data_IF_763041287295
#
_entry.id   IF_763041287295
#
_cell.length_a   1.000
_cell.length_b   1.000
_cell.length_c   1.000
_cell.angle_alpha   90.00
_cell.angle_beta   90.00
_cell.angle_gamma   90.00
#
_symmetry.space_group_name_H-M   'P 1'
#
loop_
_entity.id
_entity.type
_entity.pdbx_description
1 polymer ?
#
# COMPACT_ATOMS: atom_id res chain seq x y z
N UNK A 1 -13.55 -8.84 21.17
CA UNK A 1 -14.80 -8.15 21.42
C UNK A 1 -15.52 -8.89 20.06
N UNK A 2 -16.59 -9.17 20.09
CA UNK A 2 -17.27 -9.20 18.17
C UNK A 2 -17.14 -8.20 17.65
N UNK A 3 -16.72 -8.66 16.27
CA UNK A 3 -16.38 -7.84 15.31
C UNK A 3 -16.02 -6.50 15.18
N UNK A 4 -14.62 -6.15 15.61
CA UNK A 4 -13.67 -4.99 15.74
C UNK A 4 -13.30 -4.83 14.44
N UNK A 5 -13.35 -3.83 14.11
CA UNK A 5 -12.03 -2.72 13.20
C UNK A 5 -10.86 -3.40 13.01
N UNK A 6 -10.34 -4.35 12.84
CA UNK A 6 -8.97 -4.31 13.07
C UNK A 6 -7.57 -3.21 11.74
N UNK A 7 -6.89 -3.09 13.03
CA UNK A 7 -5.88 -2.07 12.44
C UNK A 7 -4.53 -2.80 12.77
N UNK A 8 -3.13 -2.26 11.96
CA UNK A 8 -1.96 -3.08 11.99
C UNK A 8 -1.11 -1.82 12.78
N UNK A 9 -0.88 -1.71 13.79
CA UNK A 9 0.43 -1.10 14.04
C UNK A 9 1.76 -1.59 14.09
N UNK A 10 2.44 -0.75 13.36
CA UNK A 10 3.59 -0.82 13.05
C UNK A 10 4.93 -0.03 13.85
N UNK A 11 5.55 -0.57 15.01
CA UNK A 11 7.02 0.28 15.40
C UNK A 11 8.18 0.27 14.63
N UNK A 12 8.46 0.89 14.37
CA UNK A 12 10.16 1.49 13.72
C UNK A 12 11.06 2.22 13.90
N UNK A 13 12.35 2.89 13.88
CA UNK A 13 12.92 3.54 14.58
C UNK A 13 12.02 5.49 14.38
N UNK A 14 11.68 5.60 15.40
CA UNK A 14 11.11 7.05 15.74
C UNK A 14 9.60 6.81 14.93
N UNK A 15 9.08 6.42 14.60
CA UNK A 15 7.52 6.06 13.68
C UNK A 15 6.52 5.55 14.05
N UNK A 16 5.56 5.94 14.35
CA UNK A 16 4.31 4.64 13.65
C UNK A 16 3.81 4.43 12.92
N UNK A 17 3.21 3.89 12.10
CA UNK A 17 2.46 3.70 11.11
C UNK A 17 1.26 2.78 11.19
N UNK A 18 0.22 2.73 10.65
CA UNK A 18 -0.98 2.48 10.75
C UNK A 18 -1.65 2.02 9.52
N UNK A 19 -1.48 0.74 9.67
CA UNK A 19 -2.04 -0.04 8.20
C UNK A 19 -3.74 -0.66 8.05
N UNK A 20 -4.25 -0.03 7.42
CA UNK A 20 -5.67 -0.40 7.70
C UNK A 20 -6.38 -1.45 6.39
N UNK A 21 -7.41 -2.35 6.74
CA UNK A 21 -7.84 -3.44 5.75
C UNK A 21 -7.42 -2.93 4.12
N UNK A 22 -7.39 -1.85 3.82
CA UNK A 22 -7.82 -1.08 2.32
C UNK A 22 -6.82 -1.00 1.78
N UNK A 23 -5.66 -1.23 1.97
CA UNK A 23 -4.52 -1.22 2.07
C UNK A 23 -3.58 0.23 2.51
N UNK A 24 -4.75 1.22 2.69
CA UNK A 24 -4.17 2.34 3.30
C UNK A 24 -3.17 2.62 4.68
N UNK A 25 -2.13 3.20 4.45
CA UNK A 25 -1.12 3.01 5.16
C UNK A 25 -1.20 4.77 5.77
N UNK A 26 -0.97 4.90 7.24
CA UNK A 26 -1.03 6.35 7.24
C UNK A 26 -0.14 6.48 8.86
N UNK A 27 0.35 7.96 9.33
CA UNK A 27 1.04 7.97 10.39
C UNK A 27 0.20 8.78 11.28
N UNK A 28 -1.40 8.88 11.30
CA UNK A 28 -2.00 8.92 12.10
C UNK A 28 -3.21 7.64 12.52
N UNK A 29 -3.48 7.45 13.93
CA UNK A 29 -4.45 6.42 13.55
C UNK A 29 -5.86 6.93 13.73
N UNK A 30 -6.49 7.00 12.89
CA UNK A 30 -8.18 7.19 12.51
C UNK A 30 -8.83 5.86 13.32
N UNK A 31 -9.51 6.08 13.80
CA UNK A 31 -10.90 5.40 14.45
C UNK A 31 -12.30 5.72 14.39
N UNK A 32 -13.11 4.87 14.33
CA UNK A 32 -14.52 5.29 14.60
C UNK A 32 -14.73 5.05 16.17
N UNK A 33 -15.65 6.32 16.53
CA UNK A 33 -15.86 6.36 18.07
C UNK A 33 -17.31 5.12 17.93
N UNK A 34 -17.39 4.61 18.95
CA UNK A 34 -18.52 3.43 20.18
C UNK A 34 -18.58 2.18 18.90
N UNK A 35 -17.18 2.23 18.42
CA UNK A 35 -17.00 0.69 17.35
C UNK A 35 -15.36 0.19 18.27
N UNK A 36 -15.59 -0.90 18.79
CA UNK A 36 -14.44 -2.19 19.38
C UNK A 36 -13.27 -1.56 18.37
N UNK A 37 -11.86 -1.69 18.33
CA UNK A 37 -10.84 -1.39 17.32
C UNK A 37 -10.01 -2.48 17.95
N UNK A 38 -10.41 -3.64 17.16
CA UNK A 38 -8.08 -4.16 17.50
C UNK A 38 -7.16 -3.78 16.94
N UNK A 39 -5.86 -3.29 17.02
CA UNK A 39 -4.76 -3.21 17.09
C UNK A 39 -3.84 -4.35 17.21
N UNK A 40 -3.60 -4.70 16.10
CA UNK A 40 -2.51 -6.32 15.53
C UNK A 40 -1.24 -5.43 16.08
N UNK A 41 -0.04 -5.59 16.76
CA UNK A 41 1.23 -4.92 16.85
C UNK A 41 1.70 -5.50 16.38
N UNK A 42 2.98 -5.17 15.60
CA UNK A 42 4.29 -5.67 14.93
C UNK A 42 5.43 -4.64 14.64
N UNK A 43 6.35 -5.18 15.44
CA UNK A 43 8.14 -4.35 15.41
C UNK A 43 8.74 -4.40 14.25
N UNK A 44 8.96 -3.82 13.84
CA UNK A 44 10.23 -4.00 12.89
C UNK A 44 11.50 -4.09 13.12
N UNK A 45 12.14 -3.46 14.67
CA UNK A 45 13.58 -3.69 14.59
C UNK A 45 13.82 -3.82 15.98
N UNK A 46 13.38 -2.99 16.64
CA UNK A 46 13.26 -2.97 18.00
C UNK A 46 11.69 -3.39 19.13
N UNK A 47 12.07 -3.33 20.89
CA UNK A 47 11.31 -3.28 21.15
C UNK A 47 10.34 -2.26 21.42
N UNK A 48 9.20 -1.88 21.11
CA UNK A 48 8.66 -0.78 21.75
C UNK A 48 7.40 -0.88 22.83
N UNK A 49 6.79 0.24 23.36
CA UNK A 49 5.61 -0.39 24.08
C UNK A 49 4.27 1.02 23.60
N UNK A 50 3.54 0.54 22.53
CA UNK A 50 2.48 1.27 22.00
C UNK A 50 1.66 1.33 22.97
N UNK A 51 1.05 3.06 23.08
CA UNK A 51 0.30 3.34 24.32
C UNK A 51 -0.76 4.52 23.63
N UNK A 52 -1.77 4.47 23.93
CA UNK A 52 -2.91 5.65 24.03
C UNK A 52 -2.90 6.03 25.43
N UNK A 53 -2.53 6.87 26.06
CA UNK A 53 -2.49 7.35 27.40
C UNK A 53 -4.29 7.91 27.69
N UNK A 54 -4.79 8.65 26.99
CA UNK A 54 -6.20 9.09 27.14
C UNK A 54 -6.80 7.95 27.49
N UNK A 55 -6.81 6.84 26.49
CA UNK A 55 -7.65 5.45 26.58
C UNK A 55 -7.09 4.66 27.71
N UNK A 56 -6.57 4.82 28.32
CA UNK A 56 -5.61 3.95 29.24
C UNK A 56 -5.08 2.53 28.98
N UNK A 57 -5.02 2.55 27.61
CA UNK A 57 -4.32 1.03 26.81
C UNK A 57 -2.94 1.13 26.88
N UNK A 58 -2.78 0.09 26.61
CA UNK A 58 -0.60 -0.02 26.47
C UNK A 58 -0.39 -1.26 26.38
N UNK A 59 0.29 -1.91 25.10
CA UNK A 59 1.16 -3.06 25.14
C UNK A 59 2.41 -2.88 24.63
N UNK A 60 3.10 -3.94 24.92
CA UNK A 60 4.74 -4.10 24.27
C UNK A 60 4.63 -4.79 23.33
N UNK A 61 5.62 -4.09 22.49
CA UNK A 61 5.85 -4.75 21.16
C UNK A 61 7.28 -5.62 20.93
N UNK A 62 7.56 -6.92 20.53
CA UNK A 62 8.98 -7.41 20.33
C UNK A 62 8.82 -8.14 19.08
N UNK A 63 9.93 -7.61 18.62
CA UNK A 63 10.06 -8.13 16.83
C UNK A 63 10.01 -9.17 16.75
N UNK A 64 9.55 -9.80 15.91
CA UNK A 64 9.26 -11.56 15.75
C UNK A 64 8.22 -11.73 16.83
N UNK A 65 7.27 -11.32 17.22
CA UNK A 65 5.89 -11.65 18.39
C UNK A 65 4.58 -11.13 17.78
N UNK A 66 3.89 -11.54 17.37
CA UNK A 66 2.34 -11.08 17.17
C UNK A 66 2.10 -10.25 18.80
N UNK A 67 1.61 -9.04 18.68
CA UNK A 67 1.17 -8.52 19.78
C UNK A 67 -0.56 -8.27 19.26
N UNK A 68 -1.19 -7.93 20.09
CA UNK A 68 -2.59 -7.41 20.06
C UNK A 68 -3.01 -6.40 21.43
N UNK A 69 -3.69 -5.96 20.91
CA UNK A 69 -4.88 -4.81 21.82
C UNK A 69 -5.39 -4.14 21.54
N UNK A 70 -6.75 -3.92 22.28
CA UNK A 70 -8.45 -3.49 21.72
C UNK A 70 -8.87 -2.27 22.88
N UNK A 71 -9.44 -1.65 22.02
CA UNK A 71 -10.10 -0.13 22.75
C UNK A 71 -11.51 -0.12 21.83
N UNK A 72 -12.58 0.88 22.70
CA UNK A 72 -13.62 1.46 22.08
C UNK A 72 -13.69 2.58 22.60
N UNK A 73 -13.50 3.70 22.16
CA UNK A 73 -13.04 5.11 21.63
C UNK A 73 -14.54 5.48 22.22
N UNK A 74 -15.07 6.43 23.02
CA UNK A 74 -16.53 6.62 23.67
C UNK A 74 -16.98 8.38 23.14
N UNK A 75 -15.75 9.26 22.87
CA UNK A 75 -15.77 10.33 22.35
C UNK A 75 -14.97 10.51 20.87
N UNK A 76 -15.62 11.57 20.47
CA UNK A 76 -14.46 12.06 19.17
C UNK A 76 -13.97 13.24 19.46
N UNK A 77 -12.72 13.49 18.97
CA UNK A 77 -11.99 14.15 19.09
C UNK A 77 -10.39 13.65 18.64
N UNK A 78 -9.33 14.58 18.84
CA UNK A 78 -7.59 14.41 18.71
C UNK A 78 -6.89 13.95 20.12
N UNK A 79 -6.43 12.53 20.29
CA UNK A 79 -5.91 12.31 21.21
C UNK A 79 -4.39 11.87 20.74
N UNK A 80 -3.19 11.37 21.56
CA UNK A 80 -2.21 10.86 20.84
C UNK A 80 -1.56 9.46 21.28
N UNK A 81 -1.02 8.83 20.84
CA UNK A 81 -0.45 7.60 20.36
C UNK A 81 1.13 7.83 20.97
N UNK A 82 1.53 7.35 22.39
CA UNK A 82 3.11 7.62 22.41
C UNK A 82 3.84 6.26 22.22
N UNK A 83 5.44 6.00 22.62
CA UNK A 83 6.07 5.20 22.99
C UNK A 83 6.23 5.77 24.47
N UNK A 84 5.24 4.48 24.93
CA UNK A 84 5.68 4.41 26.56
C UNK A 84 7.12 3.34 27.29
N UNK A 85 7.90 3.32 26.44
CA UNK A 85 9.20 2.50 26.72
C UNK A 85 10.38 3.46 26.22
N UNK A 86 11.35 2.91 26.57
CA UNK A 86 12.80 3.68 25.84
C UNK A 86 12.91 2.82 24.64
N UNK A 87 12.78 3.13 23.29
CA UNK A 87 13.18 2.70 22.68
C UNK A 87 14.44 2.91 21.44
N UNK A 88 14.99 3.95 22.13
CA UNK A 88 16.52 4.71 21.35
C UNK A 88 16.35 5.81 21.22
N UNK A 89 17.71 6.59 20.81
CA UNK A 89 17.41 8.40 21.22
C UNK A 89 16.18 9.33 20.46
N UNK A 90 15.70 9.03 19.67
CA UNK A 90 14.11 9.53 18.89
C UNK A 90 13.16 8.95 19.79
N UNK A 91 13.50 8.04 20.97
CA UNK A 91 12.28 7.71 21.63
C UNK A 91 10.63 9.01 22.05
N UNK A 92 11.10 9.89 22.53
CA UNK A 92 10.50 11.39 22.80
C UNK A 92 9.92 11.83 21.44
N UNK A 93 10.21 11.62 20.60
CA UNK A 93 9.48 11.98 18.94
C UNK A 93 8.25 11.02 18.00
N UNK A 94 8.63 9.66 19.24
CA UNK A 94 7.94 8.79 18.25
C UNK A 94 6.00 9.01 19.14
N UNK A 95 5.71 10.10 18.56
CA UNK A 95 4.45 10.49 18.82
C UNK A 95 3.60 11.02 17.63
N UNK A 96 2.16 10.00 18.06
CA UNK A 96 1.18 9.85 16.80
C UNK A 96 -0.19 10.06 16.84
N UNK A 97 -0.57 11.03 16.40
CA UNK A 97 -2.11 11.41 16.31
C UNK A 97 -3.27 10.41 16.21
N UNK A 98 -3.97 10.76 17.28
CA UNK A 98 -5.16 9.61 16.81
C UNK A 98 -6.25 10.24 16.78
N UNK A 99 -7.15 9.84 16.01
CA UNK A 99 -8.61 10.84 15.28
C UNK A 99 -9.86 9.99 15.70
N UNK A 100 -10.45 10.11 16.81
CA UNK A 100 -11.57 9.78 16.83
C UNK A 100 -12.75 10.29 15.87
N UNK A 101 -12.86 9.36 14.79
CA UNK A 101 -14.08 9.81 14.05
C UNK A 101 -15.15 9.82 14.72
N UNK A 102 -16.21 11.04 14.39
CA UNK A 102 -18.08 10.90 14.41
C UNK A 102 -18.36 9.56 13.62
N UNK A 103 -19.75 9.82 14.01
CA UNK A 103 -20.65 8.06 13.79
C UNK A 103 -20.71 8.91 12.12
N UNK A 104 -20.27 7.91 11.08
CA UNK A 104 -20.39 7.71 10.15
C UNK A 104 -19.08 8.91 9.25
N UNK A 105 -18.52 9.40 10.42
CA UNK A 105 -17.01 10.22 9.61
C UNK A 105 -15.86 9.20 9.04
N UNK A 106 -15.95 7.81 9.91
CA UNK A 106 -14.48 7.42 9.70
C UNK A 106 -14.69 6.68 8.54
N UNK A 107 -16.30 5.92 8.04
CA UNK A 107 -16.04 5.32 7.06
C UNK A 107 -16.02 6.38 5.72
N UNK A 108 -16.82 7.52 6.08
CA UNK A 108 -16.11 8.82 4.96
C UNK A 108 -14.78 8.54 4.14
N UNK A 109 -14.14 8.90 5.39
CA UNK A 109 -12.99 9.21 5.56
C UNK A 109 -11.37 7.77 4.92
N UNK A 110 -11.96 6.72 5.36
CA UNK A 110 -11.58 5.51 5.04
C UNK A 110 -11.85 5.42 3.33
N UNK A 111 -12.99 5.84 2.93
CA UNK A 111 -13.46 5.87 1.22
C UNK A 111 -12.38 7.11 0.78
N UNK A 112 -12.44 8.28 1.17
CA UNK A 112 -11.39 9.40 0.70
C UNK A 112 -10.17 8.76 0.21
N UNK A 113 -9.67 8.51 1.34
CA UNK A 113 -7.87 7.50 1.24
C UNK A 113 -8.20 6.70 0.55
N UNK A 114 -9.42 5.38 0.17
CA UNK A 114 -9.05 4.75 -0.82
C UNK A 114 -9.39 5.32 -1.98
N UNK A 115 -9.97 6.50 -2.05
CA UNK A 115 -10.34 6.84 -3.43
C UNK A 115 -9.16 8.03 -4.03
N UNK A 116 -7.62 7.74 -3.71
CA UNK A 116 -6.46 8.13 -4.52
C UNK A 116 -6.22 7.94 -5.97
N UNK A 117 -7.12 7.08 -6.48
CA UNK A 117 -7.48 6.63 -8.04
C UNK A 117 -7.90 8.41 -8.22
N UNK A 118 -9.09 8.58 -7.58
CA UNK A 118 -9.60 9.91 -8.15
C UNK A 118 -8.96 11.35 -7.76
N UNK A 119 -8.13 11.10 -7.05
CA UNK A 119 -7.48 12.77 -5.88
C UNK A 119 -6.09 13.02 -6.87
N UNK A 120 -5.58 11.71 -7.31
CA UNK A 120 -3.70 11.53 -7.74
C UNK A 120 -3.94 12.08 -9.45
N UNK A 121 -3.00 12.13 -10.09
CA UNK A 121 -2.71 12.09 -10.92
C UNK A 121 -2.59 10.61 -11.59
N UNK A 122 -3.35 10.34 -12.52
CA UNK A 122 -3.22 8.80 -13.12
C UNK A 122 -2.18 8.08 -12.89
N UNK A 123 -1.17 8.44 -13.57
CA UNK A 123 0.13 8.22 -13.34
C UNK A 123 0.92 7.57 -11.76
N UNK A 124 1.04 8.67 -10.87
CA UNK A 124 1.23 8.65 -9.93
C UNK A 124 0.44 7.58 -8.74
N UNK A 125 -1.05 8.08 -8.92
CA UNK A 125 -1.77 6.69 -8.39
C UNK A 125 -1.54 5.33 -8.68
N UNK A 126 -1.30 4.98 -10.56
CA UNK A 126 -0.58 4.10 -10.75
C UNK A 126 0.86 3.62 -10.41
N UNK A 127 1.46 4.49 -9.98
CA UNK A 127 2.79 4.34 -9.37
C UNK A 127 2.40 3.73 -7.89
N UNK A 128 1.69 4.14 -7.06
CA UNK A 128 0.94 3.76 -5.77
C UNK A 128 0.34 2.39 -5.73
N UNK A 129 -0.10 2.07 -6.59
CA UNK A 129 -0.59 0.60 -7.06
C UNK A 129 0.70 -0.39 -7.09
N UNK A 130 1.21 0.33 -8.60
CA UNK A 130 2.56 -1.02 -8.66
C UNK A 130 3.25 -1.33 -7.00
N UNK A 131 3.16 -0.55 -6.32
CA UNK A 131 4.10 -0.74 -4.92
C UNK A 131 3.18 -1.38 -3.82
N UNK A 132 2.07 -0.87 -3.85
CA UNK A 132 1.08 -1.72 -2.54
C UNK A 132 0.77 -2.88 -3.33
N UNK A 133 0.18 -3.22 -4.69
CA UNK A 133 -0.16 -4.79 -5.60
C UNK A 133 0.90 -6.01 -5.21
N UNK A 134 2.44 -5.20 -5.28
CA UNK A 134 3.35 -6.27 -4.96
C UNK A 134 4.11 -6.08 -6.41
N UNK A 135 3.55 -5.72 -7.34
CA UNK A 135 4.18 -5.80 -9.22
C UNK A 135 5.95 -5.49 -8.62
N UNK A 136 6.30 -4.59 -7.68
CA UNK A 136 7.95 -4.63 -7.51
C UNK A 136 8.59 -5.78 -7.60
N UNK A 137 7.94 -6.70 -6.75
CA UNK A 137 8.51 -8.15 -6.71
C UNK A 137 9.17 -9.02 -7.82
N UNK A 138 8.58 -8.37 -8.85
CA UNK A 138 8.26 -9.56 -10.15
C UNK A 138 9.07 -8.47 -11.48
N UNK A 139 8.78 -7.68 -11.01
CA UNK A 139 9.14 -6.31 -12.40
C UNK A 139 9.70 -5.15 -12.19
N UNK A 140 11.02 -4.64 -12.74
CA UNK A 140 11.48 -3.39 -11.90
C UNK A 140 11.42 -2.26 -13.38
N UNK A 141 11.77 -1.32 -12.61
CA UNK A 141 11.78 0.09 -13.61
C UNK A 141 13.20 0.39 -13.60
N UNK A 142 13.99 -0.33 -14.02
CA UNK A 142 15.69 0.18 -14.20
C UNK A 142 16.20 -0.34 -15.31
N UNK A 143 15.44 -1.19 -16.23
CA UNK A 143 15.60 -2.30 -17.34
C UNK A 143 16.23 -3.75 -16.76
N UNK A 144 16.62 -3.71 -15.23
CA UNK A 144 17.42 -5.37 -14.79
C UNK A 144 16.03 -6.64 -14.93
N UNK A 145 16.78 -7.39 -15.72
CA UNK A 145 15.59 -8.55 -15.63
C UNK A 145 15.13 -9.40 -14.31
N UNK A 146 14.41 -9.64 -13.60
CA UNK A 146 13.52 -9.71 -12.72
C UNK A 146 12.56 -11.45 -13.05
N UNK A 147 12.26 -11.90 -12.69
CA UNK A 147 10.81 -12.87 -13.05
C UNK A 147 9.82 -12.10 -13.70
N UNK A 148 9.60 -11.19 -13.94
CA UNK A 148 8.85 -10.66 -15.08
C UNK A 148 9.71 -9.33 -15.76
N UNK A 149 9.39 -8.83 -16.88
CA UNK A 149 10.24 -8.08 -17.56
C UNK A 149 9.68 -6.73 -16.84
N UNK A 150 10.97 -5.93 -17.35
CA UNK A 150 10.87 -4.26 -16.62
C UNK A 150 10.29 -3.38 -17.71
N UNK A 151 9.67 -2.63 -16.75
CA UNK A 151 8.52 -1.61 -17.29
C UNK A 151 9.28 -0.40 -17.31
N UNK A 152 10.46 -0.12 -17.79
CA UNK A 152 11.61 0.91 -18.08
C UNK A 152 11.35 1.19 -19.67
N UNK A 153 10.58 1.91 -20.14
CA UNK A 153 10.55 2.24 -21.62
C UNK A 153 9.63 1.37 -22.21
N UNK A 154 9.28 0.22 -21.70
CA UNK A 154 8.11 -0.90 -22.14
C UNK A 154 7.16 -0.28 -23.17
N UNK A 155 6.56 0.82 -22.72
CA UNK A 155 5.23 1.29 -23.67
C UNK A 155 5.19 1.73 -24.88
N UNK A 156 4.29 1.07 -25.49
CA UNK A 156 4.50 1.31 -27.21
C UNK A 156 5.59 0.62 -27.78
N UNK A 157 6.61 0.24 -26.97
CA UNK A 157 7.56 -1.09 -27.55
C UNK A 157 6.70 -2.29 -28.15
N UNK A 158 7.34 -3.22 -29.01
CA UNK A 158 6.78 -4.39 -30.26
C UNK A 158 7.58 -5.28 -29.15
N UNK A 159 6.98 -6.14 -28.50
CA UNK A 159 7.84 -7.11 -27.76
C UNK A 159 7.28 -8.59 -28.64
N UNK A 160 7.88 -9.74 -28.71
CA UNK A 160 8.07 -11.33 -29.26
C UNK A 160 7.32 -11.94 -27.97
N UNK A 161 6.07 -12.78 -28.71
CA UNK A 161 5.38 -13.65 -27.31
C UNK A 161 6.02 -15.14 -27.45
N UNK A 162 5.61 -16.21 -26.48
CA UNK A 162 6.22 -17.31 -26.64
C UNK A 162 5.59 -18.24 -27.75
N UNK A 163 5.00 -17.69 -27.96
CA UNK A 163 4.27 -18.46 -29.33
C UNK A 163 4.70 -18.21 -30.66
N UNK A 164 5.87 -17.05 -30.76
CA UNK A 164 6.58 -16.63 -32.15
C UNK A 164 6.19 -15.04 -32.69
N UNK A 165 4.73 -15.24 -32.17
CA UNK A 165 3.87 -13.69 -32.60
C UNK A 165 4.33 -12.32 -31.71
N UNK A 166 4.03 -11.35 -32.80
CA UNK A 166 4.39 -10.05 -31.80
C UNK A 166 3.54 -9.68 -30.99
N UNK A 167 3.56 -7.91 -30.14
CA UNK A 167 2.19 -7.32 -29.70
C UNK A 167 2.66 -6.08 -29.60
N UNK A 168 2.20 -5.47 -29.90
CA UNK A 168 2.42 -3.22 -29.37
C UNK A 168 1.81 -3.47 -27.72
N UNK A 169 3.08 -3.58 -26.81
CA UNK A 169 2.45 -3.04 -25.40
C UNK A 169 1.85 -1.83 -25.06
N UNK A 170 0.56 -1.74 -25.31
CA UNK A 170 -0.23 -0.98 -25.37
C UNK A 170 -0.76 -1.25 -24.06
N UNK A 171 -2.10 0.17 -23.63
CA UNK A 171 -3.36 -0.53 -22.49
C UNK A 171 -4.12 -1.51 -22.18
N UNK A 172 -4.19 -1.78 -23.51
CA UNK A 172 -5.08 -3.13 -23.68
C UNK A 172 -4.59 -4.41 -23.11
N UNK A 173 -3.04 -4.54 -24.08
CA UNK A 173 -2.47 -5.59 -23.29
C UNK A 173 -2.10 -5.73 -22.05
N UNK A 174 -1.60 -4.40 -21.25
CA UNK A 174 -1.22 -4.38 -19.91
C UNK A 174 -2.41 -5.08 -19.53
N UNK A 175 -3.90 -4.73 -19.45
CA UNK A 175 -4.91 -5.10 -18.98
C UNK A 175 -5.06 -6.47 -19.05
N UNK A 176 -5.05 -6.76 -19.87
CA UNK A 176 -5.16 -8.29 -20.18
C UNK A 176 -3.92 -9.23 -19.28
N UNK A 177 -3.12 -8.50 -19.63
CA UNK A 177 -1.65 -8.93 -18.75
C UNK A 177 -2.26 -9.56 -17.10
N UNK A 178 -2.29 -8.56 -16.91
CA UNK A 178 -2.77 -8.35 -15.27
C UNK A 178 -4.25 -8.84 -14.53
N UNK A 179 -5.11 -9.15 -16.08
CA UNK A 179 -5.97 -10.09 -15.66
C UNK A 179 -6.33 -11.64 -15.82
N UNK A 180 -5.26 -12.08 -17.17
CA UNK A 180 -5.18 -13.45 -17.98
C UNK A 180 -3.43 -13.19 -18.12
N UNK A 181 -2.57 -13.26 -17.19
CA UNK A 181 -1.15 -12.91 -17.48
C UNK A 181 -0.78 -14.14 -18.67
N UNK A 182 -1.29 -15.67 -18.29
CA UNK A 182 -1.16 -16.41 -19.21
C UNK A 182 -1.45 -16.46 -20.72
N UNK A 183 -2.47 -16.20 -20.92
CA UNK A 183 -2.00 -15.52 -22.63
C UNK A 183 -1.44 -14.94 -23.33
N UNK A 184 -0.97 -14.21 -22.75
CA UNK A 184 0.38 -13.67 -23.61
C UNK A 184 1.25 -13.34 -22.55
N UNK A 185 2.52 -14.78 -22.98
CA UNK A 185 3.30 -14.51 -22.08
C UNK A 185 4.70 -13.64 -23.14
N UNK A 186 5.46 -12.93 -22.67
CA UNK A 186 6.76 -12.74 -23.41
C UNK A 186 7.81 -13.42 -23.63
N UNK A 187 8.65 -13.79 -24.43
CA UNK A 187 9.33 -14.40 -24.65
C UNK A 187 10.77 -14.37 -23.79
N UNK A 188 10.74 -15.43 -23.40
CA UNK A 188 11.66 -15.69 -22.48
C UNK A 188 11.39 -15.44 -21.15
N UNK A 189 10.79 -15.31 -20.79
CA UNK A 189 9.91 -15.31 -19.43
C UNK A 189 8.81 -16.14 -19.08
N UNK A 190 8.84 -17.22 -17.97
CA UNK A 190 8.10 -18.41 -17.61
C UNK A 190 6.66 -17.71 -16.72
N UNK A 191 5.19 -18.66 -17.10
CA UNK A 191 4.16 -18.27 -16.94
C UNK A 191 3.90 -18.52 -15.51
N UNK A 192 4.56 -17.65 -14.94
CA UNK A 192 4.05 -17.58 -13.32
C UNK A 192 3.69 -16.44 -12.47
N UNK A 193 3.28 -15.33 -13.48
CA UNK A 193 2.81 -13.93 -12.94
C UNK A 193 1.35 -14.57 -12.09
N UNK A 194 0.41 -14.32 -11.15
CA UNK A 194 -0.30 -14.87 -10.87
C UNK A 194 -1.60 -13.88 -11.40
N UNK A 195 -3.01 -14.46 -11.45
CA UNK A 195 -3.66 -13.93 -12.52
C UNK A 195 -4.49 -12.48 -11.02
N UNK A 196 -4.66 -11.39 -11.01
CA UNK A 196 -5.28 -10.34 -10.58
C UNK A 196 -6.85 -9.93 -10.85
N UNK A 197 -7.22 -10.72 -11.77
CA UNK A 197 -8.74 -11.08 -11.82
C UNK A 197 -9.24 -10.56 -10.35
N UNK A 198 -10.74 -9.71 -10.06
CA UNK A 198 -10.84 -9.82 -9.16
C UNK A 198 -10.17 -9.31 -7.49
N UNK A 199 -8.61 -8.85 -7.71
CA UNK A 199 -7.72 -8.30 -7.07
C UNK A 199 -7.32 -7.06 -6.89
N UNK A 200 -7.21 -6.76 -8.30
CA UNK A 200 -7.59 -5.18 -9.27
C UNK A 200 -8.78 -5.14 -9.93
N UNK A 201 -9.22 -3.74 -10.27
CA UNK A 201 -10.34 -3.06 -10.24
C UNK A 201 -10.08 -2.60 -11.90
N UNK A 202 -10.87 -2.61 -12.66
CA UNK A 202 -10.62 -2.10 -13.98
C UNK A 202 -9.84 -0.40 -13.92
N UNK A 203 -10.61 0.51 -12.96
CA UNK A 203 -10.07 1.78 -12.66
C UNK A 203 -8.22 1.38 -12.13
N UNK A 204 -8.19 0.34 -11.41
CA UNK A 204 -6.68 0.20 -10.87
C UNK A 204 -5.76 0.13 -11.73
N UNK A 205 -6.02 -1.07 -12.64
CA UNK A 205 -5.93 -1.28 -14.11
C UNK A 205 -5.41 -0.10 -14.92
N UNK A 206 -6.23 0.66 -15.13
CA UNK A 206 -5.91 1.94 -15.81
C UNK A 206 -4.87 2.73 -15.13
N UNK A 207 -5.19 2.93 -13.84
CA UNK A 207 -4.13 3.61 -13.04
C UNK A 207 -2.65 3.18 -13.51
N UNK A 208 -2.55 2.09 -13.33
CA UNK A 208 -1.66 1.11 -13.71
C UNK A 208 -0.82 1.22 -14.78
N UNK A 209 -1.61 1.09 -15.74
CA UNK A 209 -1.50 1.35 -17.21
C UNK A 209 -0.58 2.56 -17.34
N UNK A 210 -1.73 3.82 -17.01
CA UNK A 210 -1.05 5.36 -16.87
C UNK A 210 0.50 5.52 -16.47
N UNK A 211 0.63 4.52 -15.20
CA UNK A 211 2.41 4.25 -14.80
C UNK A 211 2.83 4.22 -15.48
N UNK A 212 2.70 2.68 -16.13
CA UNK A 212 3.46 2.09 -17.37
C UNK A 212 3.87 2.58 -18.66
N UNK A 213 2.64 3.56 -19.18
CA UNK A 213 3.40 4.41 -20.07
C UNK A 213 3.76 5.75 -19.36
N UNK A 214 4.13 6.71 -18.75
CA UNK A 214 4.88 7.55 -18.33
C UNK A 214 5.90 7.00 -17.76
N UNK A 215 6.78 5.52 -17.82
CA UNK A 215 8.13 5.64 -18.08
C UNK A 215 8.47 5.18 -19.42
N UNK A 216 7.54 5.12 -20.70
CA UNK A 216 7.57 5.33 -21.81
C UNK A 216 9.10 6.40 -22.37
N UNK A 217 9.64 5.65 -23.61
CA UNK A 217 11.23 6.48 -24.03
C UNK A 217 10.15 7.89 -24.25
N UNK A 218 10.48 9.23 -24.32
CA UNK A 218 9.95 10.45 -24.69
C UNK A 218 11.22 10.72 -25.56
N UNK A 219 10.97 10.80 -26.58
CA UNK A 219 11.93 11.50 -27.02
C UNK A 219 12.52 12.78 -26.69
N UNK A 220 13.32 13.10 -26.25
CA UNK A 220 13.99 14.45 -25.65
C UNK A 220 14.15 15.43 -26.51
N UNK A 221 13.39 16.13 -26.43
CA UNK A 221 13.24 17.80 -26.60
C UNK A 221 14.66 17.90 -26.50
N UNK A 222 15.73 18.18 -28.03
CA UNK A 222 16.25 18.56 -28.37
C UNK A 222 16.16 20.31 -27.79
N UNK A 223 16.68 20.52 -26.73
CA UNK A 223 16.93 22.25 -26.40
C UNK A 223 17.69 22.57 -27.30
N UNK A 224 17.13 23.85 -27.96
CA UNK A 224 17.93 24.83 -29.00
C UNK A 224 19.08 25.53 -28.66
#
# INVERSE_FOLDING_TARGET
>A
PAHPYEITVIGQPWMWSFAYPNDHVDQQLHVPVERPVLLRLAARDTAYTFSIPAFRVRRGMIPGREGSLWFQATEPGSYEAVCARYAGDGTAEMVAPVVVHKRGEFDTWLKSVSDFLSTLPPAEAGRKLYQMKGCTQCHSLDGTRKTGPSFKGIFGHEVELADGSTVIVDKAYIHESILDPKAKVVKGFEPVMPPFAGRVSDKEIEAIAAFIESLADHPEEKKP
#
